data_IF_203580854897
#
_entry.id   IF_203580854897
#
_cell.length_a   1.000
_cell.length_b   1.000
_cell.length_c   1.000
_cell.angle_alpha   90.00
_cell.angle_beta   90.00
_cell.angle_gamma   90.00
#
_symmetry.space_group_name_H-M   'P 1'
#
loop_
_entity.id
_entity.type
_entity.pdbx_description
1 polymer ?
#
# COMPACT_ATOMS: atom_id res chain seq x y z
N UNK A 1 -16.92 13.73 11.01
CA UNK A 1 -16.70 14.73 10.02
C UNK A 1 -15.65 13.45 9.31
N UNK A 2 -15.37 13.20 7.97
CA UNK A 2 -14.40 12.57 7.57
C UNK A 2 -13.06 12.56 7.63
N UNK A 3 -12.32 12.15 8.56
CA UNK A 3 -10.80 12.52 8.59
C UNK A 3 -10.26 12.08 7.31
N UNK A 4 -9.35 12.62 6.33
CA UNK A 4 -8.93 12.52 5.30
C UNK A 4 -7.33 12.06 5.73
N UNK A 5 -7.48 10.86 5.18
CA UNK A 5 -5.98 10.03 5.49
C UNK A 5 -5.18 10.17 4.71
N UNK A 6 -3.85 9.92 4.97
CA UNK A 6 -2.68 9.89 4.04
C UNK A 6 -2.88 9.37 2.83
N UNK A 7 -3.42 8.23 2.51
CA UNK A 7 -3.58 7.54 1.45
C UNK A 7 -4.99 8.00 0.32
N UNK A 8 -5.79 8.44 1.19
CA UNK A 8 -6.86 9.87 0.44
C UNK A 8 -5.99 10.59 -0.07
N UNK A 9 -4.74 11.44 0.50
CA UNK A 9 -4.31 12.28 -0.27
C UNK A 9 -3.37 11.88 -0.81
N UNK A 10 -2.71 10.81 -0.95
CA UNK A 10 -1.78 10.45 -1.91
C UNK A 10 -2.36 9.89 -3.35
N UNK A 11 -3.70 9.43 -3.15
CA UNK A 11 -4.30 9.06 -4.69
C UNK A 11 -4.64 10.38 -5.30
N UNK A 12 -4.99 11.21 -4.18
CA UNK A 12 -5.16 12.69 -5.24
C UNK A 12 -4.26 13.80 -5.39
N UNK A 13 -3.09 13.19 -4.87
CA UNK A 13 -1.85 14.04 -5.45
C UNK A 13 -1.48 14.07 -6.15
N UNK A 14 -0.80 15.03 -7.21
CA UNK A 14 -0.31 15.52 -8.02
C UNK A 14 1.17 15.99 -7.59
N UNK A 15 2.16 15.22 -7.86
CA UNK A 15 3.26 15.76 -7.67
C UNK A 15 4.77 14.08 -7.99
N UNK A 16 5.02 14.43 -8.65
CA UNK A 16 6.39 14.35 -8.98
C UNK A 16 6.93 14.88 -10.72
N UNK A 17 7.59 14.16 -11.46
CA UNK A 17 8.27 13.69 -12.78
C UNK A 17 7.33 12.81 -13.42
N UNK A 18 7.28 13.11 -14.78
CA UNK A 18 6.29 12.20 -15.20
C UNK A 18 6.91 11.20 -15.35
N UNK A 19 6.48 10.12 -15.51
CA UNK A 19 6.51 8.64 -15.13
C UNK A 19 5.82 8.55 -16.64
N UNK A 20 6.01 7.52 -17.36
CA UNK A 20 5.33 6.56 -18.82
C UNK A 20 5.10 5.36 -18.28
N UNK A 21 3.38 5.65 -17.50
CA UNK A 21 3.19 3.97 -16.94
C UNK A 21 2.42 3.25 -17.64
N UNK A 22 2.29 3.93 -19.29
CA UNK A 22 1.70 2.66 -20.56
C UNK A 22 2.03 1.41 -20.55
N UNK A 23 3.47 1.28 -19.96
CA UNK A 23 4.12 -0.38 -19.90
C UNK A 23 3.99 -1.09 -18.69
N UNK A 24 3.55 -0.50 -17.68
CA UNK A 24 2.97 -0.96 -15.95
C UNK A 24 1.97 -1.53 -15.61
N UNK A 25 0.79 -1.34 -17.23
CA UNK A 25 -0.55 -2.16 -17.01
C UNK A 25 -0.34 -3.57 -18.05
N UNK A 26 -0.83 -4.36 -17.68
CA UNK A 26 -0.84 -5.46 -19.22
C UNK A 26 -1.48 -4.67 -20.22
N UNK A 27 -1.19 -6.03 -21.09
CA UNK A 27 -1.58 -5.09 -22.60
C UNK A 27 -3.32 -4.91 -22.60
N UNK A 28 -4.18 -5.28 -21.96
CA UNK A 28 -5.29 -5.18 -21.63
C UNK A 28 -5.95 -4.42 -20.81
N UNK A 29 -4.96 -3.45 -20.07
CA UNK A 29 -5.12 -2.16 -18.93
C UNK A 29 -5.05 -2.95 -17.95
N UNK A 30 -4.65 -3.75 -17.10
CA UNK A 30 -4.94 -4.51 -15.86
C UNK A 30 -3.85 -4.08 -14.76
N UNK A 31 -3.58 -3.58 -13.78
CA UNK A 31 -2.08 -3.24 -13.12
C UNK A 31 -2.91 -3.61 -11.41
N UNK A 32 -2.05 -4.07 -11.02
CA UNK A 32 -1.96 -4.19 -8.85
C UNK A 32 -1.38 -3.08 -8.46
N UNK A 33 -2.09 -2.68 -7.83
CA UNK A 33 -1.92 -1.06 -6.97
C UNK A 33 -1.74 -1.56 -5.45
N UNK A 34 -0.79 -0.91 -5.05
CA UNK A 34 -0.58 -1.06 -3.76
C UNK A 34 -0.72 0.26 -2.95
N UNK A 35 -1.41 0.40 -2.01
CA UNK A 35 -1.32 1.81 -0.69
C UNK A 35 -0.39 1.45 0.25
N UNK A 36 0.57 2.38 0.84
CA UNK A 36 0.63 2.08 2.18
C UNK A 36 1.32 3.53 3.00
N UNK A 37 0.82 3.73 4.11
CA UNK A 37 1.36 4.81 5.02
C UNK A 37 1.68 4.34 6.10
N UNK A 38 2.12 4.91 6.88
CA UNK A 38 2.15 4.87 8.59
C UNK A 38 1.46 5.06 9.66
N UNK A 39 0.72 3.88 10.53
CA UNK A 39 -0.49 4.17 11.22
C UNK A 39 -0.12 5.19 12.41
N UNK A 40 -0.85 6.08 12.54
CA UNK A 40 -0.82 7.73 13.27
C UNK A 40 0.27 8.18 13.11
N UNK A 41 1.02 8.45 11.73
CA UNK A 41 1.79 9.23 11.82
C UNK A 41 2.06 10.79 12.06
N UNK A 42 0.74 11.39 11.97
CA UNK A 42 0.64 12.44 12.88
C UNK A 42 0.92 12.58 14.17
N UNK A 43 0.36 11.92 15.21
CA UNK A 43 0.65 11.51 16.16
C UNK A 43 1.82 11.31 16.34
N UNK A 44 2.52 10.44 16.07
CA UNK A 44 4.55 10.16 16.03
C UNK A 44 4.88 11.43 16.08
N UNK A 45 4.38 12.32 15.11
CA UNK A 45 5.62 13.46 14.53
C UNK A 45 5.40 14.25 15.71
N UNK A 46 4.16 14.43 16.39
CA UNK A 46 4.13 15.30 17.63
C UNK A 46 4.81 14.71 19.24
N UNK A 47 4.51 13.61 18.87
CA UNK A 47 5.31 12.83 20.11
C UNK A 47 7.07 12.94 20.02
N UNK A 48 7.64 12.57 18.98
CA UNK A 48 8.80 12.44 18.38
C UNK A 48 9.61 13.96 18.33
N UNK A 49 8.62 14.82 17.95
CA UNK A 49 9.21 16.37 17.09
C UNK A 49 10.04 16.08 15.88
N UNK A 50 9.67 17.27 15.05
CA UNK A 50 10.00 16.98 13.79
C UNK A 50 11.29 16.46 13.25
N UNK A 51 12.66 17.02 13.93
CA UNK A 51 13.86 16.40 13.18
C UNK A 51 14.01 14.66 13.46
N UNK A 52 13.58 13.88 14.62
CA UNK A 52 13.46 12.68 14.82
C UNK A 52 12.58 12.64 13.52
N UNK A 53 11.19 12.65 13.78
CA UNK A 53 9.83 12.27 12.88
C UNK A 53 10.95 11.71 11.16
N UNK A 54 11.49 13.52 10.86
CA UNK A 54 11.93 13.72 9.62
C UNK A 54 13.31 12.37 9.23
N UNK A 55 13.92 11.78 9.87
CA UNK A 55 14.79 11.06 10.07
C UNK A 55 13.93 9.32 9.74
N UNK A 56 13.61 8.97 10.76
CA UNK A 56 12.38 8.39 10.32
C UNK A 56 11.30 7.86 8.83
N UNK A 57 10.60 8.86 8.79
CA UNK A 57 10.13 9.36 7.37
C UNK A 57 11.40 9.25 6.17
N UNK A 58 12.56 9.62 6.37
CA UNK A 58 13.70 9.56 5.14
C UNK A 58 13.67 7.66 4.89
N UNK A 59 13.77 7.31 6.05
CA UNK A 59 14.60 5.68 6.19
C UNK A 59 12.84 4.76 5.42
N UNK A 60 12.11 5.18 5.71
CA UNK A 60 10.77 4.28 5.81
C UNK A 60 10.74 4.31 4.15
N UNK A 61 10.78 5.96 3.63
CA UNK A 61 10.39 6.17 2.29
C UNK A 61 11.38 5.57 1.63
N UNK A 62 12.85 5.68 2.01
CA UNK A 62 14.15 4.77 1.06
C UNK A 62 14.00 2.99 1.09
N UNK A 63 12.97 2.76 2.13
CA UNK A 63 12.77 1.37 2.74
C UNK A 63 11.81 0.92 1.32
N UNK A 64 10.44 1.79 1.25
CA UNK A 64 9.37 1.16 0.47
C UNK A 64 10.11 1.21 -0.98
N UNK A 65 10.85 2.73 -1.40
CA UNK A 65 11.28 2.58 -2.11
C UNK A 65 12.28 1.66 -3.30
N UNK A 66 12.77 1.04 -2.29
CA UNK A 66 13.76 0.44 -2.61
C UNK A 66 12.99 -0.90 -2.59
N UNK A 67 12.33 -1.63 -2.14
CA UNK A 67 11.64 -2.69 -1.92
C UNK A 67 10.47 -2.69 -3.22
N UNK A 68 10.14 -1.61 -3.63
CA UNK A 68 9.29 -1.81 -4.68
C UNK A 68 10.18 -1.81 -6.09
N UNK A 69 11.17 -1.32 -6.11
CA UNK A 69 12.05 -1.43 -7.54
C UNK A 69 12.91 -2.63 -7.29
N UNK A 70 12.78 -3.57 -6.33
CA UNK A 70 13.27 -4.59 -6.22
C UNK A 70 12.30 -5.79 -6.54
N UNK A 71 10.99 -5.66 -6.65
CA UNK A 71 9.78 -6.53 -6.83
C UNK A 71 9.32 -6.12 -8.09
N UNK A 72 9.85 -5.42 -9.29
CA UNK A 72 9.77 -4.71 -10.35
C UNK A 72 8.56 -3.97 -10.07
N UNK A 73 8.16 -3.11 -9.02
CA UNK A 73 7.39 -1.96 -8.73
C UNK A 73 7.36 -0.69 -9.04
N UNK A 74 6.87 0.19 -9.60
CA UNK A 74 7.43 1.55 -9.56
C UNK A 74 6.35 2.26 -8.86
N UNK A 75 6.83 3.40 -8.83
CA UNK A 75 5.93 4.08 -7.35
C UNK A 75 5.71 5.37 -8.12
N UNK A 76 4.35 5.43 -8.07
CA UNK A 76 3.28 6.06 -9.29
C UNK A 76 3.55 7.86 -8.19
N UNK A 77 3.28 7.29 -7.12
CA UNK A 77 3.12 9.14 -6.38
C UNK A 77 3.26 8.66 -4.58
N UNK A 78 3.77 9.56 -3.91
CA UNK A 78 3.81 9.63 -2.72
C UNK A 78 3.46 10.95 -2.52
N UNK A 79 3.30 11.07 -0.53
CA UNK A 79 2.81 12.66 -0.07
C UNK A 79 3.09 11.79 1.86
N UNK A 80 4.17 12.62 2.07
CA UNK A 80 4.75 12.24 3.52
C UNK A 80 5.18 10.60 4.04
N UNK A 81 4.04 10.28 4.42
CA UNK A 81 4.32 8.72 4.63
C UNK A 81 3.86 7.53 4.04
N UNK A 82 2.85 8.17 2.45
CA UNK A 82 2.00 7.59 1.91
C UNK A 82 2.67 7.38 0.67
N UNK A 83 2.28 6.16 0.01
CA UNK A 83 2.57 5.82 -1.16
C UNK A 83 1.28 5.11 -2.10
N UNK A 84 1.57 4.92 -3.54
CA UNK A 84 0.92 4.44 -4.20
C UNK A 84 1.82 3.81 -5.14
N UNK A 85 1.93 2.67 -5.31
CA UNK A 85 3.02 2.01 -6.27
C UNK A 85 1.83 0.88 -7.10
N UNK A 86 2.83 0.49 -8.56
CA UNK A 86 2.14 -0.25 -9.20
C UNK A 86 3.00 -1.28 -9.48
N UNK A 87 2.45 -2.41 -9.96
CA UNK A 87 3.02 -3.67 -9.98
C UNK A 87 2.09 -4.79 -11.80
N UNK A 88 2.90 -5.27 -12.45
CA UNK A 88 2.53 -5.67 -13.32
C UNK A 88 1.58 -7.23 -13.39
N UNK A 89 2.96 -7.55 -11.94
CA UNK A 89 2.39 -8.72 -11.29
C UNK A 89 1.30 -8.42 -10.15
N UNK A 90 0.64 -9.27 -9.77
CA UNK A 90 -0.12 -9.46 -8.13
C UNK A 90 0.71 -9.59 -7.20
N UNK A 91 1.41 -11.03 -7.97
CA UNK A 91 2.42 -11.89 -6.66
C UNK A 91 3.59 -11.07 -6.66
N UNK A 92 3.87 -10.25 -7.43
CA UNK A 92 5.39 -9.09 -7.09
C UNK A 92 4.65 -8.01 -6.07
N UNK A 93 3.73 -7.61 -6.10
CA UNK A 93 3.54 -6.42 -5.22
C UNK A 93 2.84 -6.96 -4.06
N UNK A 94 2.55 -8.48 -3.65
CA UNK A 94 1.87 -8.99 -2.39
C UNK A 94 3.39 -9.20 -1.82
N UNK A 95 4.64 -9.94 -2.48
CA UNK A 95 5.88 -10.74 -2.13
C UNK A 95 6.74 -9.01 -1.40
N UNK A 96 6.18 -7.39 -2.67
CA UNK A 96 6.39 -6.49 -1.92
C UNK A 96 6.28 -6.24 -0.65
N UNK A 97 4.88 -5.95 -0.42
CA UNK A 97 4.04 -5.79 0.89
C UNK A 97 4.62 -6.65 1.95
N UNK A 98 4.64 -8.13 1.56
CA UNK A 98 5.72 -8.98 2.76
C UNK A 98 6.86 -8.44 3.25
N UNK A 99 7.57 -8.19 2.41
CA UNK A 99 9.21 -7.39 2.88
C UNK A 99 9.13 -6.18 3.54
N UNK A 100 8.10 -5.28 3.06
CA UNK A 100 8.09 -4.03 3.70
C UNK A 100 7.83 -4.14 4.92
N UNK A 101 6.95 -5.05 5.30
CA UNK A 101 6.68 -5.55 6.41
C UNK A 101 7.33 -5.83 7.38
N UNK A 102 8.40 -6.85 6.97
CA UNK A 102 9.02 -7.61 7.66
C UNK A 102 10.22 -6.75 8.33
N UNK A 103 10.46 -5.79 7.37
CA UNK A 103 11.70 -5.04 7.23
C UNK A 103 11.37 -4.08 8.05
N UNK A 104 10.73 -3.18 8.19
CA UNK A 104 9.82 -1.91 9.07
C UNK A 104 9.36 -2.83 10.27
N UNK A 105 9.19 -4.07 10.43
CA UNK A 105 8.09 -4.63 11.84
C UNK A 105 9.60 -4.44 12.63
N UNK A 106 9.29 -3.76 14.11
CA UNK A 106 9.75 -4.14 15.04
C UNK A 106 10.84 -3.06 14.89
N UNK A 107 10.96 -2.14 14.23
CA UNK A 107 11.93 -1.15 14.16
C UNK A 107 11.21 0.14 15.16
N UNK A 108 12.09 0.34 16.06
CA UNK A 108 12.40 1.43 16.93
C UNK A 108 11.85 2.82 16.25
N UNK A 109 11.00 3.05 16.67
CA UNK A 109 10.19 5.33 16.13
C UNK A 109 11.24 5.50 17.41
N UNK A 110 11.26 5.73 18.11
CA UNK A 110 11.73 6.73 19.46
C UNK A 110 12.41 5.71 20.37
N UNK A 111 12.72 6.37 21.96
CA UNK A 111 13.52 5.95 22.55
C UNK A 111 12.10 5.24 23.85
N UNK A 112 11.34 5.37 23.61
CA UNK A 112 10.57 4.66 24.17
C UNK A 112 9.62 3.63 23.89
N UNK A 113 10.52 3.03 22.95
CA UNK A 113 10.34 1.40 22.29
C UNK A 113 9.00 1.50 21.72
N UNK A 114 8.53 2.76 21.27
CA UNK A 114 7.56 2.80 19.96
C UNK A 114 7.94 1.98 18.57
N UNK A 115 7.00 1.29 18.01
CA UNK A 115 7.44 0.36 17.02
C UNK A 115 6.59 1.17 15.71
N UNK A 116 7.80 1.29 14.78
CA UNK A 116 7.28 1.93 13.33
C UNK A 116 5.70 1.07 12.81
N UNK A 117 4.59 1.35 12.80
CA UNK A 117 3.51 0.60 11.92
C UNK A 117 2.88 0.94 10.46
N UNK A 118 3.24 -0.14 9.69
CA UNK A 118 2.47 0.20 8.56
C UNK A 118 1.56 -0.32 8.02
N UNK A 119 0.36 0.53 6.97
CA UNK A 119 -0.67 -0.21 6.77
C UNK A 119 -0.61 -0.31 5.19
N UNK A 120 -0.99 -1.62 4.63
CA UNK A 120 -0.99 -1.82 3.61
C UNK A 120 -2.05 -1.98 3.22
N UNK A 121 -2.39 -1.81 1.64
CA UNK A 121 -3.61 -2.41 0.98
C UNK A 121 -3.78 -2.61 -0.67
N UNK A 122 -3.77 -3.60 -1.03
CA UNK A 122 -3.57 -4.45 -2.48
C UNK A 122 -4.53 -4.51 -3.44
N UNK A 123 -4.71 -4.26 -4.57
CA UNK A 123 -5.51 -4.93 -5.33
C UNK A 123 -5.53 -4.52 -6.55
N UNK A 124 -6.20 -5.70 -7.46
CA UNK A 124 -5.44 -5.75 -8.61
C UNK A 124 -6.82 -5.62 -9.71
N UNK A 125 -6.70 -4.80 -10.41
CA UNK A 125 -7.98 -4.75 -11.57
C UNK A 125 -7.55 -3.33 -12.69
N UNK A 126 -8.36 -2.95 -13.78
CA UNK A 126 -8.52 -2.36 -14.76
C UNK A 126 -8.30 -0.85 -14.51
N UNK A 127 -7.10 -0.19 -14.79
CA UNK A 127 -7.32 1.47 -14.59
C UNK A 127 -6.96 2.09 -15.96
N UNK A 128 -7.24 3.38 -16.40
CA UNK A 128 -6.83 4.16 -16.77
C UNK A 128 -5.43 4.72 -16.66
N UNK A 129 -4.69 4.34 -17.65
CA UNK A 129 -3.10 4.91 -17.26
C UNK A 129 -3.30 6.42 -17.89
N UNK A 130 -2.73 7.37 -17.39
CA UNK A 130 -2.84 8.51 -18.13
C UNK A 130 -1.36 9.31 -17.78
N UNK A 131 -0.61 9.04 -19.04
CA UNK A 131 1.00 9.89 -18.59
C UNK A 131 1.41 9.18 -17.41
N UNK A 132 1.56 9.41 -16.07
CA UNK A 132 1.84 10.02 -14.87
C UNK A 132 0.88 9.10 -13.94
N UNK A 133 -0.03 8.87 -13.94
CA UNK A 133 -1.40 8.59 -13.00
C UNK A 133 -2.21 7.70 -13.36
N UNK A 134 -3.30 7.09 -12.23
CA UNK A 134 -3.92 6.08 -12.75
C UNK A 134 -5.13 6.67 -12.27
N UNK A 135 -6.05 6.31 -13.18
CA UNK A 135 -7.59 6.66 -12.81
C UNK A 135 -8.52 5.58 -12.61
N UNK A 136 -9.80 5.86 -11.92
CA UNK A 136 -10.67 5.10 -12.43
C UNK A 136 -11.15 4.15 -10.55
N UNK A 137 -12.38 3.46 -10.83
CA UNK A 137 -12.53 2.75 -9.42
C UNK A 137 -11.84 1.46 -8.91
N UNK A 138 -11.26 1.34 -9.30
CA UNK A 138 -10.10 0.25 -9.09
C UNK A 138 -9.36 1.17 -8.30
N UNK A 139 -8.55 2.37 -8.41
CA UNK A 139 -7.81 3.09 -7.80
C UNK A 139 -8.15 3.09 -6.40
N UNK A 140 -9.60 4.09 -6.49
CA UNK A 140 -10.08 3.99 -5.29
C UNK A 140 -10.66 2.77 -4.13
N UNK A 141 -10.09 1.67 -4.96
CA UNK A 141 -11.08 0.45 -4.17
C UNK A 141 -9.75 0.05 -3.24
N UNK A 142 -8.17 -0.15 -4.02
CA UNK A 142 -7.22 -0.22 -3.77
C UNK A 142 -7.08 1.00 -2.36
N UNK A 143 -6.87 2.21 -2.53
CA UNK A 143 -6.83 2.90 -1.36
C UNK A 143 -7.79 2.90 -0.44
N UNK A 144 -9.08 2.52 -0.43
CA UNK A 144 -10.48 1.76 0.81
C UNK A 144 -9.77 0.63 1.50
N UNK A 145 -9.41 -0.12 0.58
CA UNK A 145 -8.38 -1.35 1.12
C UNK A 145 -7.61 -1.26 2.06
N UNK A 146 -6.71 -0.14 1.87
CA UNK A 146 -5.26 0.33 2.48
C UNK A 146 -6.26 0.63 3.83
N UNK A 147 -6.81 1.77 3.88
CA UNK A 147 -7.60 2.32 5.07
C UNK A 147 -8.44 1.73 5.52
N UNK A 148 -8.72 0.35 5.34
CA UNK A 148 -9.17 -0.37 6.61
C UNK A 148 -7.98 -1.10 7.09
N UNK A 149 -7.22 -1.24 6.87
CA UNK A 149 -5.91 -2.10 7.69
C UNK A 149 -5.83 -1.50 8.59
N UNK A 150 -5.10 -1.86 9.93
CA UNK A 150 -4.75 -1.37 10.57
C UNK A 150 -3.20 -1.48 10.66
N UNK A 151 -2.07 -0.98 11.90
CA UNK A 151 -0.87 -0.96 11.86
C UNK A 151 0.21 -2.54 12.00
N UNK A 152 0.24 -2.78 10.96
CA UNK A 152 0.87 -4.32 10.92
C UNK A 152 0.53 -5.06 10.04
N UNK A 153 -0.53 -4.75 9.30
CA UNK A 153 -2.05 -5.79 8.64
C UNK A 153 -1.43 -4.81 7.38
N UNK A 154 -1.09 -6.55 6.13
CA UNK A 154 -1.56 -6.14 4.50
C UNK A 154 -3.21 -6.97 4.09
N UNK A 155 -4.07 -5.97 3.98
CA UNK A 155 -4.92 -6.28 3.31
C UNK A 155 -5.25 -6.35 1.89
N UNK A 156 -5.81 -7.51 1.37
CA UNK A 156 -5.62 -7.57 -0.35
C UNK A 156 -7.56 -8.09 -0.62
N UNK A 157 -7.60 -7.50 -1.84
CA UNK A 157 -8.86 -7.70 -2.29
C UNK A 157 -9.23 -9.49 -2.65
N UNK A 158 -10.25 -9.89 -3.08
CA UNK A 158 -10.21 -11.51 -3.37
C UNK A 158 -9.92 -11.42 -4.40
N UNK A 159 -9.42 -10.46 -5.41
CA UNK A 159 -9.09 -10.94 -6.67
C UNK A 159 -7.37 -11.25 -6.68
N UNK A 160 -6.57 -10.04 -5.83
CA UNK A 160 -5.41 -10.78 -5.17
C UNK A 160 -5.29 -11.76 -4.89
N UNK A 161 -5.78 -12.48 -4.15
CA UNK A 161 -6.29 -13.30 -3.39
C UNK A 161 -5.80 -14.57 -4.43
N UNK A 162 -6.99 -14.67 -5.45
CA UNK A 162 -7.16 -15.44 -6.59
C UNK A 162 -6.33 -15.72 -7.60
N UNK A 163 -5.52 -14.43 -7.82
CA UNK A 163 -4.28 -14.33 -9.03
C UNK A 163 -3.19 -14.91 -8.18
N UNK A 164 -2.77 -14.89 -6.45
CA UNK A 164 -1.52 -15.54 -5.51
C UNK A 164 -1.99 -16.68 -5.12
N UNK A 165 -3.31 -17.57 -5.41
CA UNK A 165 -3.68 -18.65 -4.84
C UNK A 165 -3.10 -19.66 -5.43
N UNK A 166 -2.22 -20.10 -6.95
CA UNK A 166 -1.27 -21.05 -7.11
C UNK A 166 0.31 -21.11 -6.25
N UNK A 167 0.56 -19.84 -5.50
CA UNK A 167 1.51 -19.98 -4.10
C UNK A 167 1.44 -20.76 -3.08
N UNK A 168 1.74 -21.87 -2.65
CA UNK A 168 1.48 -22.33 -1.63
C UNK A 168 2.00 -22.08 -0.19
N UNK A 169 2.86 -20.46 -0.37
CA UNK A 169 3.69 -20.01 1.09
C UNK A 169 2.82 -19.15 1.33
N UNK A 170 1.50 -18.44 0.16
CA UNK A 170 0.97 -17.49 0.40
C UNK A 170 -0.74 -17.73 1.32
N UNK A 171 -0.66 -17.06 2.56
CA UNK A 171 -1.61 -17.50 3.36
C UNK A 171 -2.79 -16.08 3.73
N UNK A 172 -3.73 -16.48 3.33
CA UNK A 172 -4.90 -15.59 3.67
C UNK A 172 -5.92 -15.73 4.62
N UNK A 173 -6.50 -15.05 5.44
CA UNK A 173 -7.84 -14.65 6.43
C UNK A 173 -8.71 -14.15 6.18
N UNK A 174 -9.99 -14.66 5.65
CA UNK A 174 -11.04 -13.66 5.39
C UNK A 174 -11.33 -12.52 6.74
N UNK A 175 -10.95 -11.19 6.38
CA UNK A 175 -11.21 -10.14 7.42
C UNK A 175 -12.73 -9.53 7.05
N UNK A 176 -13.08 -9.77 6.31
CA UNK A 176 -14.86 -9.68 6.12
C UNK A 176 -15.40 -9.27 4.58
N UNK A 177 -16.35 -8.40 4.87
CA UNK A 177 -17.33 -8.10 3.07
C UNK A 177 -17.51 -6.62 3.70
N UNK A 178 -17.04 -5.64 2.95
CA UNK A 178 -17.02 -3.99 3.12
C UNK A 178 -17.89 -3.72 2.17
N UNK A 179 -18.72 -2.33 2.38
CA UNK A 179 -19.30 -1.38 1.64
C UNK A 179 -18.79 -0.36 1.39
N UNK A 180 -17.41 0.36 0.43
CA UNK A 180 -16.56 1.17 0.40
C UNK A 180 -17.64 2.19 0.29
N UNK A 181 -17.37 3.70 0.63
CA UNK A 181 -18.33 5.24 0.06
C UNK A 181 -17.34 5.63 -1.44
N UNK A 182 -18.04 5.06 -2.25
CA UNK A 182 -18.62 5.88 -3.75
C UNK A 182 -17.89 4.20 -4.69
N UNK A 183 -18.19 3.94 -4.13
CA UNK A 183 -18.29 2.20 -4.71
C UNK A 183 -19.34 1.32 -4.53
N UNK A 184 -20.07 0.56 -5.72
CA UNK A 184 -21.05 -0.61 -5.42
C UNK A 184 -20.47 -1.66 -5.07
N UNK A 185 -21.49 -2.05 -4.64
CA UNK A 185 -21.35 -3.71 -4.21
C UNK A 185 -20.90 -4.04 -2.43
N UNK A 186 -20.56 -5.27 -1.97
CA UNK A 186 -19.71 -5.80 -1.57
C UNK A 186 -18.61 -6.09 -1.69
N UNK A 187 -17.46 -5.80 -1.00
CA UNK A 187 -16.05 -6.11 -1.14
C UNK A 187 -15.46 -7.26 -0.37
N UNK A 188 -15.03 -8.46 -0.81
CA UNK A 188 -14.56 -9.62 0.46
C UNK A 188 -13.04 -9.13 0.40
N UNK A 189 -12.44 -9.09 1.75
CA UNK A 189 -11.09 -8.30 1.63
C UNK A 189 -10.44 -9.78 2.60
N UNK A 190 -8.88 -9.91 2.72
CA UNK A 190 -8.42 -10.63 3.20
C UNK A 190 -7.35 -10.00 3.92
N UNK A 191 -6.77 -10.88 4.88
CA UNK A 191 -5.46 -10.40 5.41
C UNK A 191 -4.39 -11.15 5.21
N UNK A 192 -3.53 -11.02 4.70
CA UNK A 192 -2.17 -11.81 4.64
C UNK A 192 -1.75 -11.87 5.41
N UNK A 193 -1.40 -13.18 5.94
CA UNK A 193 -0.69 -13.84 7.68
C UNK A 193 0.96 -13.98 7.00
N UNK A 194 1.48 -12.20 6.94
CA UNK A 194 2.83 -12.24 6.37
C UNK A 194 4.16 -12.61 7.70
N UNK A 195 3.60 -12.60 8.53
CA UNK A 195 4.21 -13.03 9.85
C UNK A 195 4.60 -14.66 9.75
N UNK A 196 3.72 -15.56 9.15
CA UNK A 196 4.00 -16.62 8.97
C UNK A 196 5.32 -17.36 7.98
N UNK A 197 5.90 -16.16 7.48
CA UNK A 197 7.37 -16.22 6.25
C UNK A 197 8.27 -15.55 7.15
N UNK A 198 8.89 -17.11 7.48
CA UNK A 198 10.24 -17.12 8.37
C UNK A 198 11.06 -18.35 8.00
#
# INVERSE_FOLDING_TARGET
MARHTSIDAVASAVEGEPLDLTGMSSPDGAVTLVFSDIEDSTGMNERLGDRLWYDILRDHNAVVRGLAGAHDGTVVKSLGDGFMLAFQSAHAAVRCAIEVEQTLHGRAAGQDGETLKVRIGVHSGFVIADSDDFYGRNVVLAARIADCAVGGEVLVSEVVKQYTASDPGLRFEHRGEFRFKGLHGEHAVHSLLWQSFG
#
